data_IF_024388843738
#
_entry.id   IF_024388843738
#
_cell.length_a   1.000
_cell.length_b   1.000
_cell.length_c   1.000
_cell.angle_alpha   90.00
_cell.angle_beta   90.00
_cell.angle_gamma   90.00
#
_symmetry.space_group_name_H-M   'P 1'
#
loop_
_entity.id
_entity.type
_entity.pdbx_description
1 polymer ?
#
# COMPACT_ATOMS: atom_id res chain seq x y z
N UNK A 1 -5.83 27.65 8.39
CA UNK A 1 -5.96 26.95 7.89
C UNK A 1 -5.81 27.22 6.41
N UNK A 2 -4.65 26.18 5.63
CA UNK A 2 -5.10 26.21 4.29
C UNK A 2 -5.85 24.99 3.89
N UNK A 3 -6.87 24.90 2.75
CA UNK A 3 -7.52 24.48 2.03
C UNK A 3 -6.47 23.43 1.26
N UNK A 4 -7.39 22.28 1.11
CA UNK A 4 -6.91 21.31 0.29
C UNK A 4 -6.81 21.58 -1.18
N UNK A 5 -7.48 22.56 -1.82
CA UNK A 5 -7.30 23.41 -2.97
C UNK A 5 -6.12 24.17 -3.12
N UNK A 6 -5.86 25.21 -2.13
CA UNK A 6 -4.80 25.93 -1.81
C UNK A 6 -3.33 24.96 -1.95
N UNK A 7 -3.78 24.16 -1.17
CA UNK A 7 -2.20 23.13 -1.27
C UNK A 7 -2.33 22.49 -2.62
N UNK A 8 -2.92 22.45 -3.25
CA UNK A 8 -3.05 21.76 -5.06
C UNK A 8 -2.35 22.74 -5.75
N UNK A 9 -2.37 24.24 -5.88
CA UNK A 9 -2.46 25.17 -6.09
C UNK A 9 -1.06 25.59 -6.08
N UNK A 10 -0.50 25.81 -4.71
CA UNK A 10 0.72 25.64 -4.23
C UNK A 10 1.72 24.85 -4.95
N UNK A 11 1.29 23.17 -4.57
CA UNK A 11 2.09 22.29 -5.36
C UNK A 11 1.71 22.34 -6.58
N UNK A 12 1.15 22.54 -7.69
CA UNK A 12 1.08 22.98 -8.92
C UNK A 12 2.37 24.31 -9.40
N UNK A 13 2.91 24.73 -8.54
CA UNK A 13 3.08 26.06 -9.37
C UNK A 13 4.46 25.48 -8.75
N UNK A 14 5.04 24.67 -8.19
CA UNK A 14 6.65 24.29 -7.92
C UNK A 14 7.40 24.14 -8.91
N UNK A 15 8.20 24.50 -8.31
CA UNK A 15 9.57 24.40 -9.74
C UNK A 15 9.79 22.25 -9.45
N UNK A 16 10.56 21.93 -10.73
CA UNK A 16 9.69 20.46 -11.29
C UNK A 16 10.84 19.84 -10.27
N UNK A 17 11.80 20.49 -9.50
CA UNK A 17 13.10 20.18 -8.71
C UNK A 17 12.44 19.69 -7.58
N UNK A 18 11.73 20.56 -6.65
CA UNK A 18 10.96 20.63 -5.48
C UNK A 18 9.44 19.65 -5.90
N UNK A 19 9.22 19.94 -6.80
CA UNK A 19 7.74 18.92 -6.93
C UNK A 19 8.15 17.50 -6.70
N UNK A 20 9.14 17.00 -7.47
CA UNK A 20 9.91 15.26 -6.82
C UNK A 20 10.14 15.02 -5.55
N UNK A 21 10.81 16.65 -4.77
CA UNK A 21 11.25 16.08 -3.63
C UNK A 21 9.85 15.95 -2.63
N UNK A 22 8.71 16.60 -3.49
CA UNK A 22 7.66 16.44 -2.49
C UNK A 22 7.07 15.16 -2.50
N UNK A 23 6.83 14.95 -3.73
CA UNK A 23 6.39 13.90 -4.34
C UNK A 23 6.98 12.48 -4.03
N UNK A 24 8.24 12.32 -3.59
CA UNK A 24 8.65 11.34 -2.92
C UNK A 24 8.30 11.25 -1.31
N UNK A 25 8.45 12.61 -0.59
CA UNK A 25 8.09 12.50 0.48
C UNK A 25 6.93 11.79 0.80
N UNK A 26 5.77 12.08 0.05
CA UNK A 26 4.14 11.96 0.29
C UNK A 26 4.13 10.68 0.00
N UNK A 27 4.59 9.91 -1.09
CA UNK A 27 5.24 8.15 -1.11
C UNK A 27 5.10 7.85 0.46
N UNK A 28 6.49 8.21 1.13
CA UNK A 28 6.78 7.47 2.33
C UNK A 28 5.67 7.90 3.20
N UNK A 29 5.00 8.79 3.20
CA UNK A 29 3.62 9.16 3.95
C UNK A 29 2.57 8.06 3.64
N UNK A 30 2.37 7.73 2.58
CA UNK A 30 1.00 7.20 2.10
C UNK A 30 1.68 5.51 2.51
N UNK A 31 2.65 5.03 2.37
CA UNK A 31 3.36 3.99 2.53
C UNK A 31 3.42 3.23 4.15
N UNK A 32 3.89 4.53 4.62
CA UNK A 32 3.46 4.03 6.12
C UNK A 32 2.03 3.77 7.11
N UNK A 33 1.10 4.88 6.69
CA UNK A 33 -0.78 5.26 6.13
C UNK A 33 -0.74 3.55 5.82
N UNK A 34 -0.30 3.15 4.78
CA UNK A 34 -1.09 1.76 4.24
C UNK A 34 -0.29 0.80 5.24
N UNK A 35 1.36 0.82 5.92
CA UNK A 35 1.45 -0.22 7.19
C UNK A 35 0.60 -0.23 8.12
N UNK A 36 0.20 0.92 8.38
CA UNK A 36 -0.73 1.20 9.63
C UNK A 36 -2.19 0.26 9.46
N UNK A 37 -2.64 0.47 8.36
CA UNK A 37 -4.37 -0.17 7.73
C UNK A 37 -3.84 -1.79 7.68
N UNK A 38 -2.87 -2.15 7.02
CA UNK A 38 -2.94 -3.46 6.84
C UNK A 38 -2.10 -4.19 8.48
N UNK A 39 -1.94 -3.93 8.89
CA UNK A 39 -1.94 -3.92 10.47
C UNK A 39 -2.82 -3.96 11.15
N UNK A 40 -3.71 -3.10 11.17
CA UNK A 40 -5.35 -3.13 11.87
C UNK A 40 -5.98 -4.19 11.02
N UNK A 41 -6.09 -4.34 10.18
CA UNK A 41 -6.96 -5.21 9.06
C UNK A 41 -6.16 -6.75 9.58
N UNK A 42 -5.21 -6.74 9.67
CA UNK A 42 -5.04 -8.28 10.17
C UNK A 42 -5.16 -8.30 11.61
N UNK A 43 -5.28 -7.43 12.67
CA UNK A 43 -5.51 -7.67 13.87
C UNK A 43 -7.15 -8.12 13.87
N UNK A 44 -7.75 -7.01 12.87
CA UNK A 44 -9.39 -7.82 12.85
C UNK A 44 -9.71 -8.46 12.13
N UNK A 45 -9.04 -9.37 12.12
CA UNK A 45 -9.30 -10.97 11.48
C UNK A 45 -10.02 -10.68 10.34
N UNK A 46 -9.96 -9.27 9.34
CA UNK A 46 -10.44 -9.22 8.19
C UNK A 46 -9.30 -9.96 6.84
N UNK A 47 -8.39 -10.57 6.98
CA UNK A 47 -7.47 -11.29 6.92
C UNK A 47 -7.72 -12.43 6.44
N UNK A 48 -8.13 -13.07 7.99
CA UNK A 48 -8.25 -14.49 8.17
C UNK A 48 -9.00 -15.46 6.71
N UNK A 49 -9.46 -14.99 6.15
CA UNK A 49 -10.66 -15.67 5.24
C UNK A 49 -9.28 -15.96 3.64
N UNK A 50 -8.12 -14.82 4.05
CA UNK A 50 -6.86 -15.13 2.92
C UNK A 50 -6.35 -16.60 3.98
N UNK A 51 -5.86 -16.77 4.61
CA UNK A 51 -5.43 -17.63 5.45
C UNK A 51 -6.17 -19.50 5.49
N UNK A 52 -7.80 -18.91 5.04
CA UNK A 52 -8.37 -19.82 5.40
C UNK A 52 -8.34 -21.13 3.98
N UNK A 53 -8.21 -19.72 2.63
CA UNK A 53 -8.25 -19.76 1.35
C UNK A 53 -6.75 -20.52 1.05
N UNK A 54 -6.03 -19.93 1.24
CA UNK A 54 -4.41 -20.58 1.21
C UNK A 54 -4.25 -21.75 2.05
N UNK A 55 -5.01 -22.38 2.84
CA UNK A 55 -5.16 -23.86 3.73
C UNK A 55 -5.90 -24.33 3.11
N UNK A 56 -7.11 -24.20 2.64
CA UNK A 56 -7.96 -24.81 1.52
C UNK A 56 -7.37 -25.51 0.37
N UNK A 57 -6.10 -24.31 -0.34
CA UNK A 57 -5.78 -24.31 -1.54
C UNK A 57 -4.35 -25.53 -1.22
N UNK A 58 -3.96 -25.60 -0.37
CA UNK A 58 -2.70 -26.43 0.03
C UNK A 58 -3.84 -27.93 0.23
N UNK A 59 -4.80 -27.40 1.25
CA UNK A 59 -5.31 -29.43 1.58
C UNK A 59 -5.69 -29.59 -0.14
N UNK A 60 -6.22 -29.39 -0.51
CA UNK A 60 -6.62 -29.44 -2.61
C UNK A 60 -6.04 -30.04 -3.04
N UNK A 61 -4.27 -29.53 -2.85
CA UNK A 61 -3.16 -29.83 -3.45
C UNK A 61 -3.02 -29.03 -5.07
N UNK A 62 -3.70 -27.77 -4.71
CA UNK A 62 -3.84 -26.97 -6.08
C UNK A 62 -2.68 -25.79 -5.75
N UNK A 63 -1.70 -26.07 -5.05
CA UNK A 63 -0.60 -25.07 -5.01
C UNK A 63 0.24 -25.54 -6.29
N UNK A 64 0.28 -24.61 -6.77
CA UNK A 64 1.44 -24.21 -7.57
C UNK A 64 2.96 -23.90 -7.35
N UNK A 65 3.59 -24.98 -7.54
CA UNK A 65 5.07 -24.96 -7.54
C UNK A 65 6.11 -23.19 -7.46
N UNK A 66 6.18 -22.86 -6.75
CA UNK A 66 6.89 -21.39 -7.21
C UNK A 66 8.03 -21.90 -8.52
N UNK A 67 7.67 -21.37 -9.45
CA UNK A 67 8.45 -21.29 -10.61
C UNK A 67 10.20 -21.17 -10.48
N UNK A 68 11.30 -22.36 -10.62
CA UNK A 68 12.26 -22.19 -9.65
C UNK A 68 12.73 -21.18 -11.56
N UNK A 69 13.15 -20.26 -11.30
CA UNK A 69 13.86 -19.44 -12.01
C UNK A 69 14.00 -19.63 -13.24
N UNK A 70 13.80 -19.25 -14.69
CA UNK A 70 14.51 -18.96 -15.52
C UNK A 70 14.84 -17.91 -15.69
#
# INVERSE_FOLDING_TARGET
MSTVVEIESAITSLPKKEFWELASWFDDIKNRAWDEQMAADAESGKLDFLFDEAAAERAAGKLKDWPAGS
#
